data_IF_668628582461
#
_entry.id   IF_668628582461
#
_cell.length_a   1.000
_cell.length_b   1.000
_cell.length_c   1.000
_cell.angle_alpha   90.00
_cell.angle_beta   90.00
_cell.angle_gamma   90.00
#
_symmetry.space_group_name_H-M   'P 1'
#
loop_
_entity.id
_entity.type
_entity.pdbx_description
1 polymer ?
#
# COMPACT_ATOMS: atom_id res chain seq x y z
N UNK A 1 -4.39 0.29 -8.71
CA UNK A 1 -5.03 1.56 -8.50
C UNK A 1 -5.68 1.17 -7.43
N UNK A 2 -6.14 2.72 -6.13
CA UNK A 2 -6.38 2.55 -5.14
C UNK A 2 -7.48 3.31 -5.43
N UNK A 3 -8.72 3.64 -4.63
CA UNK A 3 -10.03 4.21 -4.76
C UNK A 3 -10.01 4.67 -3.40
N UNK A 4 -10.29 6.39 -3.45
CA UNK A 4 -10.18 6.29 -1.78
C UNK A 4 -11.61 7.51 -1.93
N UNK A 5 -12.53 7.61 -1.25
CA UNK A 5 -13.57 9.04 -1.13
C UNK A 5 -12.69 10.04 -0.28
N UNK A 6 -12.78 11.15 -0.65
CA UNK A 6 -12.09 12.49 0.22
C UNK A 6 -13.90 13.21 0.94
N UNK A 7 -13.70 12.34 1.97
CA UNK A 7 -15.38 12.76 2.79
C UNK A 7 -14.61 14.45 3.37
N UNK A 8 -13.74 14.38 3.90
CA UNK A 8 -13.11 16.34 4.77
C UNK A 8 -12.69 16.79 3.30
N UNK A 9 -12.67 16.51 2.03
CA UNK A 9 -12.32 17.74 0.74
C UNK A 9 -10.67 17.54 1.11
N UNK A 10 -9.44 17.06 1.79
CA UNK A 10 -8.12 17.07 2.37
C UNK A 10 -7.53 17.62 1.14
N UNK A 11 -8.31 16.84 -0.67
CA UNK A 11 -7.22 16.91 -1.71
C UNK A 11 -7.82 18.22 -2.26
N UNK A 12 -8.99 18.55 -1.87
CA UNK A 12 -9.44 19.99 -2.20
C UNK A 12 -10.09 20.44 -3.75
N UNK A 13 -10.62 18.75 -4.54
CA UNK A 13 -11.31 18.29 -5.60
C UNK A 13 -12.91 18.49 -5.34
N UNK A 14 -13.19 19.13 -3.66
CA UNK A 14 -14.25 18.84 -3.62
C UNK A 14 -14.62 17.93 -2.77
N UNK A 15 -16.27 18.23 -1.53
CA UNK A 15 -16.74 17.51 -0.91
C UNK A 15 -16.83 16.18 -1.39
N UNK A 16 -16.79 15.00 -1.06
CA UNK A 16 -17.35 13.73 -2.10
C UNK A 16 -16.29 13.07 -2.90
N UNK A 17 -15.06 14.03 -3.32
CA UNK A 17 -14.86 13.27 -4.91
C UNK A 17 -14.21 12.23 -4.06
N UNK A 18 -14.41 11.58 -5.34
CA UNK A 18 -13.05 10.35 -5.09
C UNK A 18 -12.14 10.40 -6.25
N UNK A 19 -10.51 9.89 -5.10
CA UNK A 19 -9.70 9.99 -5.31
C UNK A 19 -8.75 8.80 -5.96
N UNK A 20 -8.91 8.20 -7.28
CA UNK A 20 -8.01 7.10 -7.98
C UNK A 20 -6.51 7.45 -8.00
N UNK A 21 -5.93 6.93 -7.14
CA UNK A 21 -4.13 6.55 -6.73
C UNK A 21 -3.85 5.44 -8.03
N UNK A 22 -2.59 6.25 -8.79
CA UNK A 22 -2.82 4.61 -9.18
C UNK A 22 -0.80 5.32 -9.82
N UNK A 23 -0.27 4.09 -10.47
CA UNK A 23 1.30 3.73 -10.97
C UNK A 23 0.80 3.97 -12.10
N UNK A 24 1.67 5.30 -12.69
CA UNK A 24 1.94 5.90 -13.79
C UNK A 24 2.80 5.01 -15.00
N UNK A 25 3.04 4.16 -15.35
CA UNK A 25 4.13 3.48 -16.20
C UNK A 25 4.38 3.81 -17.44
N UNK A 26 5.55 4.56 -17.73
CA UNK A 26 6.45 5.50 -18.91
C UNK A 26 7.95 5.12 -18.97
N UNK A 27 8.57 5.86 -19.32
CA UNK A 27 10.04 5.45 -18.92
C UNK A 27 10.29 5.34 -17.59
N UNK A 28 9.46 5.75 -15.99
CA UNK A 28 9.83 5.15 -15.25
C UNK A 28 8.33 5.21 -14.24
N UNK A 29 8.49 4.40 -13.50
CA UNK A 29 6.84 4.32 -12.64
C UNK A 29 7.25 5.44 -11.47
N UNK A 30 5.89 6.15 -12.22
CA UNK A 30 5.49 7.26 -10.95
C UNK A 30 4.47 7.20 -10.50
N UNK A 31 3.87 7.64 -9.07
CA UNK A 31 2.71 7.82 -8.53
C UNK A 31 1.98 8.64 -8.97
N UNK A 32 0.49 8.90 -9.85
CA UNK A 32 -0.38 9.80 -10.10
C UNK A 32 -1.72 9.75 -9.50
N UNK A 33 -2.37 10.92 -9.66
CA UNK A 33 -3.41 10.58 -9.17
C UNK A 33 -4.69 11.18 -9.94
N UNK A 34 -6.14 10.79 -10.17
CA UNK A 34 -6.94 11.56 -11.00
C UNK A 34 -8.04 11.60 -9.85
N UNK A 35 -9.18 12.31 -9.82
CA UNK A 35 -10.46 12.68 -9.31
C UNK A 35 -11.59 12.41 -10.04
N UNK A 36 -12.85 12.25 -9.44
CA UNK A 36 -14.27 12.55 -9.81
C UNK A 36 -15.00 13.14 -8.71
N UNK A 37 -15.94 13.68 -9.73
CA UNK A 37 -17.25 14.79 -8.80
C UNK A 37 -18.21 13.98 -9.36
N UNK A 38 -18.92 13.09 -10.06
CA UNK A 38 -19.69 12.77 -10.40
C UNK A 38 -20.01 11.10 -10.09
N UNK A 39 -19.35 10.75 -8.54
CA UNK A 39 -19.60 9.50 -7.93
C UNK A 39 -18.80 8.26 -8.97
N UNK A 40 -17.72 8.68 -9.44
CA UNK A 40 -17.13 7.78 -10.05
C UNK A 40 -17.28 7.26 -11.83
N UNK A 41 -17.91 8.05 -12.37
CA UNK A 41 -18.42 7.84 -13.91
C UNK A 41 -17.70 8.61 -14.25
N UNK A 42 -16.92 9.51 -14.33
CA UNK A 42 -15.56 10.39 -15.15
C UNK A 42 -14.79 10.73 -14.11
N UNK A 43 -13.63 11.08 -15.10
CA UNK A 43 -11.85 10.91 -13.71
C UNK A 43 -11.35 12.13 -15.18
N UNK A 44 -10.69 12.93 -13.72
CA UNK A 44 -9.84 13.98 -14.44
C UNK A 44 -8.85 13.88 -14.01
N UNK A 45 -7.98 13.73 -14.66
CA UNK A 45 -6.24 13.55 -14.41
C UNK A 45 -5.54 15.24 -14.04
N UNK A 46 -5.00 14.65 -12.80
CA UNK A 46 -4.47 16.06 -11.86
C UNK A 46 -3.51 16.63 -12.68
N UNK A 47 -3.81 18.32 -13.06
CA UNK A 47 -2.66 18.65 -13.44
C UNK A 47 -1.11 18.79 -13.23
N UNK A 48 -1.31 18.96 -12.35
CA UNK A 48 0.12 18.78 -11.38
C UNK A 48 0.72 16.96 -11.33
N UNK A 49 0.35 16.14 -12.04
CA UNK A 49 1.04 14.60 -12.30
C UNK A 49 2.53 14.78 -12.77
N UNK A 50 3.12 14.05 -11.82
CA UNK A 50 3.03 12.79 -11.08
C UNK A 50 3.02 13.61 -9.42
N UNK A 51 2.07 12.81 -8.52
CA UNK A 51 2.29 13.36 -6.97
C UNK A 51 3.66 12.53 -6.43
N UNK A 52 4.23 11.76 -6.41
CA UNK A 52 5.44 10.93 -6.34
C UNK A 52 6.08 10.03 -6.95
N UNK A 53 7.29 10.87 -7.05
CA UNK A 53 8.32 10.20 -7.94
C UNK A 53 9.57 9.01 -7.00
N UNK A 54 10.18 8.47 -8.23
CA UNK A 54 11.25 7.78 -7.57
C UNK A 54 12.36 6.80 -8.54
N UNK A 55 13.32 7.09 -8.00
CA UNK A 55 14.56 6.27 -9.05
C UNK A 55 14.79 4.99 -9.04
N UNK A 56 13.89 4.03 -8.08
CA UNK A 56 13.70 2.74 -8.15
C UNK A 56 13.05 2.27 -9.19
N UNK A 57 13.32 1.19 -9.68
CA UNK A 57 13.22 0.56 -10.97
C UNK A 57 11.62 -0.10 -10.50
N UNK A 58 11.18 -0.31 -9.41
CA UNK A 58 9.80 -1.36 -9.38
C UNK A 58 9.55 -0.30 -8.31
N UNK A 59 8.50 0.52 -8.33
CA UNK A 59 7.93 1.54 -7.36
C UNK A 59 6.29 1.72 -8.03
N UNK A 60 5.39 0.70 -7.26
CA UNK A 60 4.64 0.37 -7.91
C UNK A 60 3.44 -0.02 -6.66
N UNK A 61 1.81 -0.41 -6.98
CA UNK A 61 0.97 -0.71 -6.39
C UNK A 61 0.75 0.00 -5.20
N UNK A 62 0.03 1.40 -5.19
CA UNK A 62 0.18 1.95 -4.29
C UNK A 62 -1.60 1.28 -3.40
N UNK A 63 -1.48 1.08 -2.27
CA UNK A 63 -2.26 0.88 -1.31
C UNK A 63 -2.27 2.46 -0.24
N UNK A 64 -3.70 3.18 -0.36
CA UNK A 64 -4.10 4.10 -0.04
C UNK A 64 -4.89 3.94 0.90
N UNK A 65 -4.74 5.05 2.75
CA UNK A 65 -5.79 4.90 3.30
C UNK A 65 -5.48 6.00 4.43
N UNK A 66 -6.32 6.27 5.44
CA UNK A 66 -6.61 7.35 6.30
C UNK A 66 -6.01 6.94 7.10
N UNK A 67 -5.51 7.34 8.19
CA UNK A 67 -5.01 6.88 9.56
C UNK A 67 -5.29 8.36 10.38
N UNK A 68 -6.37 7.65 11.36
CA UNK A 68 -6.94 8.64 12.15
C UNK A 68 -6.38 8.97 13.06
N UNK A 69 -5.22 8.50 13.42
CA UNK A 69 -4.50 8.74 14.85
C UNK A 69 -3.53 9.84 14.41
N UNK A 70 -2.82 9.94 13.62
CA UNK A 70 -2.19 11.16 12.50
C UNK A 70 -2.63 12.03 11.91
N UNK A 71 -4.27 11.85 11.48
CA UNK A 71 -5.24 12.73 10.69
C UNK A 71 -4.34 12.86 9.23
N UNK A 72 -3.74 11.83 8.44
CA UNK A 72 -2.93 11.55 7.24
C UNK A 72 -3.22 10.30 6.42
N UNK A 73 -3.00 10.67 5.61
CA UNK A 73 -3.67 9.65 4.29
C UNK A 73 -1.37 8.92 4.54
N UNK A 74 -2.08 7.41 4.28
CA UNK A 74 -1.04 6.62 4.45
C UNK A 74 -0.89 6.54 3.18
N UNK A 75 0.25 6.17 2.15
CA UNK A 75 0.52 5.09 1.41
C UNK A 75 1.76 3.96 1.66
N UNK A 76 1.75 2.94 1.04
CA UNK A 76 2.46 1.95 1.22
C UNK A 76 2.36 1.72 -0.03
N UNK A 77 3.59 1.34 -0.67
CA UNK A 77 4.07 1.54 -2.01
C UNK A 77 4.98 0.11 -2.08
N UNK A 78 4.88 -0.74 -3.22
CA UNK A 78 6.20 -1.92 -3.62
C UNK A 78 7.27 -1.31 -4.48
N UNK A 79 8.36 -1.30 -3.31
CA UNK A 79 9.37 -0.99 -4.08
C UNK A 79 10.85 -1.74 -4.18
N UNK A 80 11.05 -2.76 -5.58
CA UNK A 80 11.94 -3.59 -5.39
C UNK A 80 11.22 -4.85 -4.24
N UNK A 81 12.21 -5.32 -3.08
CA UNK A 81 12.18 -6.12 -2.25
C UNK A 81 11.59 -5.89 -0.85
N UNK A 82 10.52 -4.47 -0.75
CA UNK A 82 10.19 -3.73 -0.02
C UNK A 82 9.55 -2.80 -0.15
N UNK A 83 8.40 -2.86 0.99
CA UNK A 83 7.47 -1.92 0.96
C UNK A 83 7.78 -0.33 1.63
N UNK A 84 7.26 0.37 1.05
CA UNK A 84 8.11 2.35 1.15
C UNK A 84 6.73 2.75 2.01
N UNK A 85 6.62 3.46 3.06
CA UNK A 85 5.62 4.00 3.73
C UNK A 85 6.03 5.28 3.58
N UNK A 86 4.44 6.44 2.92
CA UNK A 86 4.76 7.32 2.72
C UNK A 86 3.48 8.13 3.58
N UNK A 87 3.32 9.46 4.02
CA UNK A 87 2.45 9.85 4.67
C UNK A 87 2.07 11.35 3.82
N UNK A 88 1.10 11.52 3.88
CA UNK A 88 0.45 12.72 3.52
C UNK A 88 -0.60 13.78 3.85
N UNK A 89 -0.97 14.66 4.02
CA UNK A 89 -1.86 15.99 4.64
C UNK A 89 -3.18 15.52 3.60
N UNK A 90 -2.47 15.75 2.48
CA UNK A 90 -4.11 16.18 0.91
C UNK A 90 -4.17 14.97 -0.14
N UNK A 91 -2.80 13.83 -0.37
CA UNK A 91 -3.21 13.04 -1.24
C UNK A 91 -1.63 13.97 -2.62
N UNK A 92 -1.39 14.70 -2.62
CA UNK A 92 -0.53 15.45 -3.08
C UNK A 92 0.47 15.65 -2.79
N UNK A 93 1.04 15.88 -1.73
CA UNK A 93 2.08 16.41 -1.17
C UNK A 93 2.53 14.86 0.06
N UNK A 94 3.01 14.32 -0.75
CA UNK A 94 3.93 12.85 0.13
C UNK A 94 5.65 12.85 0.85
N UNK A 95 5.74 12.56 1.99
CA UNK A 95 6.41 12.23 2.71
C UNK A 95 7.00 11.39 3.07
N UNK A 96 8.18 10.39 2.61
CA UNK A 96 8.66 9.06 3.23
C UNK A 96 8.91 8.88 4.38
N UNK A 97 8.33 8.02 5.51
CA UNK A 97 8.67 7.91 6.57
C UNK A 97 9.38 6.70 7.18
N UNK A 98 9.02 5.32 6.25
CA UNK A 98 10.24 4.03 6.50
C UNK A 98 9.83 3.51 5.60
N UNK A 99 10.82 2.67 5.48
CA UNK A 99 10.47 0.60 5.04
C UNK A 99 10.40 -0.06 5.85
N UNK A 100 10.20 -1.28 5.03
CA UNK A 100 10.07 -2.49 5.45
C UNK A 100 10.71 -3.86 4.74
N UNK A 101 10.96 -4.68 4.99
CA UNK A 101 11.61 -5.86 4.04
C UNK A 101 12.93 -6.55 4.56
N UNK A 102 13.74 -5.86 4.83
CA UNK A 102 15.06 -6.28 4.85
C UNK A 102 15.05 -7.17 6.28
N UNK A 103 15.61 -8.22 5.71
CA UNK A 103 15.78 -9.46 6.86
C UNK A 103 14.15 -10.13 6.71
N UNK A 104 13.01 -10.01 6.60
CA UNK A 104 12.08 -10.51 6.71
C UNK A 104 11.22 -10.81 5.65
N UNK A 105 10.82 -12.05 5.65
CA UNK A 105 9.99 -12.93 4.48
C UNK A 105 10.66 -13.76 3.78
N UNK A 106 10.21 -13.57 2.18
CA UNK A 106 10.77 -14.33 1.13
C UNK A 106 10.78 -13.56 -0.05
N UNK A 107 12.08 -13.52 -0.15
CA UNK A 107 12.96 -12.40 -1.30
C UNK A 107 13.33 -13.01 -3.04
N UNK A 108 13.00 -14.05 -2.86
CA UNK A 108 12.99 -14.64 -4.11
C UNK A 108 12.81 -13.61 -5.76
N UNK A 109 11.52 -12.75 -5.45
CA UNK A 109 11.50 -12.34 -6.50
C UNK A 109 11.15 -10.60 -5.79
N UNK A 110 10.53 -10.31 -6.99
CA UNK A 110 9.81 -8.65 -6.37
C UNK A 110 8.95 -8.56 -5.91
N UNK A 111 8.75 -7.64 -4.84
CA UNK A 111 7.42 -7.78 -4.32
C UNK A 111 6.46 -6.78 -4.32
N UNK A 112 5.19 -7.21 -4.75
CA UNK A 112 3.99 -6.44 -5.67
C UNK A 112 2.77 -6.36 -4.25
N UNK A 113 1.72 -5.25 -5.28
CA UNK A 113 0.46 -5.39 -4.53
C UNK A 113 0.42 -5.33 -2.55
N UNK A 114 1.11 -4.35 -2.23
CA UNK A 114 0.98 -4.27 -0.65
C UNK A 114 -0.69 -4.04 -0.23
N UNK A 115 -0.89 -4.46 0.77
CA UNK A 115 -1.76 -4.04 1.81
C UNK A 115 -1.43 -4.01 2.89
N UNK A 116 -2.18 -2.96 3.78
CA UNK A 116 -1.97 -2.74 5.14
C UNK A 116 -3.03 -2.29 6.45
N UNK A 117 -3.56 -2.94 6.91
CA UNK A 117 -4.64 -2.98 7.63
C UNK A 117 -4.95 -3.97 9.31
N UNK A 118 -6.10 -3.26 9.99
CA UNK A 118 -5.88 -3.70 11.16
C UNK A 118 -6.94 -4.63 11.63
N UNK A 119 -6.64 -5.87 12.22
CA UNK A 119 -7.55 -7.00 12.23
C UNK A 119 -7.56 -7.00 13.98
N UNK A 120 -8.89 -7.41 14.39
CA UNK A 120 -8.91 -8.01 15.98
C UNK A 120 -8.21 -9.37 15.92
N UNK A 121 -7.24 -9.57 17.41
CA UNK A 121 -7.10 -10.71 17.48
C UNK A 121 -8.38 -11.79 18.07
N UNK A 122 -8.43 -12.67 17.73
CA UNK A 122 -9.59 -13.76 18.52
C UNK A 122 -9.37 -13.80 19.84
N UNK A 123 -10.63 -14.08 20.68
CA UNK A 123 -10.73 -13.99 21.90
C UNK A 123 -10.11 -12.90 22.50
N UNK A 124 -9.66 -11.88 22.26
CA UNK A 124 -8.99 -10.92 23.24
C UNK A 124 -9.24 -9.94 22.67
N UNK A 125 -9.18 -8.44 23.18
CA UNK A 125 -9.63 -6.89 22.95
C UNK A 125 -8.27 -6.35 22.17
N UNK A 126 -7.38 -7.22 21.87
CA UNK A 126 -6.24 -6.79 21.30
C UNK A 126 -6.36 -6.52 19.54
N UNK A 127 -5.77 -5.62 19.26
CA UNK A 127 -5.51 -5.43 17.28
C UNK A 127 -4.36 -5.61 17.10
N UNK A 128 -4.25 -6.19 15.93
CA UNK A 128 -2.97 -6.09 15.05
C UNK A 128 -2.83 -5.40 13.62
N UNK A 129 -1.48 -5.10 13.63
CA UNK A 129 -1.79 -4.95 12.14
C UNK A 129 -1.45 -5.29 11.18
N UNK A 130 -1.68 -5.99 9.98
CA UNK A 130 -1.20 -7.15 9.16
C UNK A 130 -0.99 -6.24 7.29
N UNK A 131 0.42 -6.47 7.46
CA UNK A 131 1.32 -6.39 6.09
C UNK A 131 1.72 -7.52 5.30
N UNK A 132 0.52 -7.59 4.12
CA UNK A 132 1.03 -8.15 3.13
C UNK A 132 1.56 -7.60 1.61
N UNK A 133 2.20 -8.47 0.44
CA UNK A 133 2.69 -8.36 -0.37
C UNK A 133 2.55 -9.89 -1.11
N UNK A 134 2.69 -9.32 -2.59
CA UNK A 134 2.79 -11.00 -3.00
C UNK A 134 3.92 -10.86 -3.92
N UNK A 135 4.10 -12.03 -4.06
CA UNK A 135 5.42 -12.10 -4.97
C UNK A 135 5.41 -13.57 -5.73
N UNK A 136 6.12 -13.33 -6.88
CA UNK A 136 6.48 -14.42 -8.29
C UNK A 136 7.13 -15.80 -7.96
N UNK A 137 7.79 -15.85 -6.38
CA UNK A 137 8.43 -17.01 -6.10
C UNK A 137 8.09 -17.86 -4.62
N UNK A 138 6.52 -18.02 -4.75
CA UNK A 138 5.71 -18.78 -3.68
C UNK A 138 6.28 -20.27 -3.58
N UNK A 139 5.97 -20.59 -2.21
CA UNK A 139 6.29 -22.17 -1.32
C UNK A 139 6.59 -23.36 -2.55
N UNK A 140 5.72 -22.97 -3.99
CA UNK A 140 5.48 -23.93 -4.88
C UNK A 140 6.38 -23.54 -6.11
N UNK A 141 6.97 -22.96 -5.92
CA UNK A 141 7.66 -22.03 -7.33
C UNK A 141 6.76 -21.26 -8.43
N UNK A 142 5.12 -21.04 -7.84
CA UNK A 142 4.50 -19.99 -8.61
C UNK A 142 4.40 -18.76 -7.48
N UNK A 143 3.24 -17.94 -8.15
CA UNK A 143 2.65 -16.21 -7.11
C UNK A 143 2.30 -17.23 -5.90
N UNK A 144 2.41 -16.04 -5.28
CA UNK A 144 1.91 -16.09 -3.43
C UNK A 144 2.01 -14.86 -3.11
N UNK A 145 1.07 -15.16 -1.58
CA UNK A 145 0.93 -13.73 -1.10
C UNK A 145 1.71 -14.28 0.49
N UNK A 146 2.52 -13.58 1.00
CA UNK A 146 2.96 -13.32 2.44
C UNK A 146 2.85 -12.47 3.00
N UNK A 147 2.52 -12.99 4.35
CA UNK A 147 1.93 -11.55 5.74
C UNK A 147 2.80 -11.65 6.47
N UNK A 148 2.90 -10.59 7.15
CA UNK A 148 3.53 -10.32 8.32
C UNK A 148 2.30 -9.49 9.86
N UNK A 149 2.42 -9.89 10.80
CA UNK A 149 1.94 -9.64 11.45
C UNK A 149 2.92 -8.45 12.92
N UNK A 150 2.57 -7.23 13.25
CA UNK A 150 2.86 -6.24 14.22
C UNK A 150 2.11 -5.47 14.25
N UNK A 151 2.58 -3.73 14.64
CA UNK A 151 2.30 -2.89 15.13
C UNK A 151 2.25 -1.86 13.97
N UNK A 152 1.91 -0.73 13.83
CA UNK A 152 1.56 0.22 13.25
C UNK A 152 1.67 1.61 13.57
N UNK A 153 2.18 2.89 14.05
CA UNK A 153 1.90 3.72 14.37
C UNK A 153 1.69 5.09 13.05
N UNK A 154 1.73 4.99 12.38
CA UNK A 154 1.52 5.72 11.08
C UNK A 154 2.19 6.36 10.77
N UNK A 155 3.58 5.95 10.75
CA UNK A 155 4.92 5.74 10.02
C UNK A 155 5.74 4.96 9.75
N UNK A 156 6.03 3.59 10.81
CA UNK A 156 6.52 2.56 10.43
C UNK A 156 5.71 1.37 11.33
N UNK A 157 5.64 0.15 10.14
CA UNK A 157 5.61 -0.95 10.64
C UNK A 157 6.60 -1.51 11.49
N UNK A 158 6.24 -2.20 12.61
CA UNK A 158 7.33 -2.94 13.24
C UNK A 158 7.01 -4.11 13.47
N UNK A 159 7.57 -5.47 12.84
CA UNK A 159 7.02 -6.92 12.50
C UNK A 159 7.14 -7.40 13.96
N UNK A 160 6.45 -8.33 14.58
CA UNK A 160 6.58 -9.47 15.24
C UNK A 160 7.14 -10.69 15.12
N UNK A 161 7.00 -11.06 13.89
CA UNK A 161 7.42 -12.39 13.58
C UNK A 161 8.93 -12.46 13.16
N UNK A 162 9.11 -13.39 13.63
CA UNK A 162 10.62 -13.96 13.33
C UNK A 162 11.21 -13.31 12.28
N UNK A 163 12.87 -12.98 12.10
CA UNK A 163 12.95 -12.82 10.48
C UNK A 163 12.87 -13.56 9.45
N UNK A 164 13.40 -14.58 10.05
CA UNK A 164 13.51 -16.02 9.27
C UNK A 164 12.44 -17.07 8.61
N UNK A 165 11.19 -16.52 9.19
CA UNK A 165 9.71 -17.52 9.05
C UNK A 165 9.34 -16.58 7.89
N UNK A 166 9.15 -17.09 7.12
CA UNK A 166 7.80 -16.70 5.67
C UNK A 166 6.49 -17.09 6.73
N UNK A 167 5.53 -16.52 6.22
CA UNK A 167 4.06 -17.06 6.48
C UNK A 167 3.41 -16.46 5.12
N UNK A 168 2.54 -17.57 4.58
CA UNK A 168 2.12 -17.49 3.63
C UNK A 168 0.45 -17.69 3.95
N UNK A 169 -0.40 -16.76 2.85
CA UNK A 169 -1.20 -16.73 3.31
C UNK A 169 -2.27 -17.74 2.93
N UNK A 170 -1.49 -18.61 1.89
CA UNK A 170 -2.42 -19.56 0.73
C UNK A 170 -1.21 -20.68 0.76
N UNK A 171 -1.41 -21.82 0.84
CA UNK A 171 -0.19 -23.10 0.26
C UNK A 171 -0.76 -23.77 -1.04
N UNK A 172 -1.88 -23.34 -2.16
CA UNK A 172 -2.08 -23.66 -3.10
C UNK A 172 -0.83 -22.73 -3.99
N UNK A 173 -1.30 -22.42 -5.18
CA UNK A 173 -0.62 -21.88 -6.36
C UNK A 173 -1.55 -21.15 -6.55
N UNK A 174 -0.66 -19.68 -7.27
CA UNK A 174 -1.38 -18.93 -7.78
C UNK A 174 -2.74 -17.59 -6.66
N UNK A 175 -2.23 -17.92 -6.36
CA UNK A 175 -2.65 -16.57 -4.53
C UNK A 175 -1.78 -15.54 -4.67
N UNK A 176 -2.75 -14.23 -5.23
CA UNK A 176 -1.81 -12.99 -5.76
C UNK A 176 -3.11 -11.98 -5.50
N UNK A 177 -2.05 -10.85 -5.48
CA UNK A 177 -3.01 -9.66 -5.64
C UNK A 177 -4.10 -9.61 -4.64
N UNK A 178 -3.88 -9.81 -3.09
CA UNK A 178 -5.07 -9.83 -2.38
C UNK A 178 -5.14 -8.31 -1.76
N UNK A 179 -6.63 -7.55 -1.61
CA UNK A 179 -7.03 -6.56 -1.43
C UNK A 179 -7.64 -6.58 -0.22
N UNK A 180 -7.79 -5.81 0.70
CA UNK A 180 -8.63 -5.40 1.69
C UNK A 180 -9.35 -3.96 1.25
N UNK A 181 -10.90 -4.32 1.75
CA UNK A 181 -11.90 -2.87 1.38
C UNK A 181 -12.13 -1.95 2.86
#
# INVERSE_FOLDING_TARGET
MCIRDSHNNTAGFGAGAIIAIYTQNSDRQVQSIAYSTDNGRTFTKYENNPVLVSEARDFRDPKVFWYEATKRWIMVLAVGQEMQIFSSPNLKDWAFESSFGEGYGAHGNVWECPDLFELPVEGTNEKKWVLLCSLGDGPFGDSATQYFIGSFDGKKFSCDNQPNVTKWMDWGKDHYATVTW
#
